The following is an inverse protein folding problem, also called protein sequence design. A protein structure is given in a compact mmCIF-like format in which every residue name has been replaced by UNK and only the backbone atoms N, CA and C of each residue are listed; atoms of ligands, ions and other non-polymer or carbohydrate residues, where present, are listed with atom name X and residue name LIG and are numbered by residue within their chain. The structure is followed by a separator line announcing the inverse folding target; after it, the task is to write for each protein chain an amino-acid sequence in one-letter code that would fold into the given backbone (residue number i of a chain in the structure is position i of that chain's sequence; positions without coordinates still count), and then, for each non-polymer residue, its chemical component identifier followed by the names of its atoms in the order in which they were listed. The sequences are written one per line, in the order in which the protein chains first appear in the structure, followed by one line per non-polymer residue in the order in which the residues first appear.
data_IF_629957561399
#
_entry.id   IF_629957561399
#
_cell.length_a   1.000
_cell.length_b   1.000
_cell.length_c   1.000
_cell.angle_alpha   90.00
_cell.angle_beta   90.00
_cell.angle_gamma   90.00
#
_symmetry.space_group_name_H-M   'P 1'
#
loop_
_entity.id
_entity.type
_entity.pdbx_description
1 polymer ?
#
# COMPACT_ATOMS: atom_id res chain seq x y z
N UNK A 1 10.68 0.64 23.25
CA UNK A 1 10.91 0.56 21.44
C UNK A 1 9.67 0.40 20.74
N UNK A 2 8.90 1.29 20.27
CA UNK A 2 8.17 1.31 19.94
C UNK A 2 8.74 0.96 17.83
N UNK A 3 7.91 -0.17 17.25
CA UNK A 3 8.26 -0.34 15.92
C UNK A 3 7.29 0.82 15.16
N UNK A 4 7.91 0.64 14.24
CA UNK A 4 7.02 1.81 12.94
C UNK A 4 5.82 0.53 12.56
N UNK A 5 4.62 1.07 12.73
CA UNK A 5 3.84 0.09 12.39
C UNK A 5 2.77 1.20 11.36
N UNK A 6 3.38 1.93 10.99
CA UNK A 6 2.45 3.38 10.12
C UNK A 6 2.38 2.44 8.51
N UNK A 7 0.97 2.69 8.06
CA UNK A 7 0.98 2.00 6.58
C UNK A 7 -0.28 3.42 5.91
N UNK A 8 0.24 3.48 4.91
CA UNK A 8 -0.02 4.27 3.62
C UNK A 8 -1.05 3.13 2.44
N UNK A 9 -2.40 4.00 2.75
CA UNK A 9 -3.29 2.57 2.04
C UNK A 9 -4.09 3.86 1.14
N UNK A 10 -3.75 3.16 -0.29
CA UNK A 10 -4.48 4.56 -1.26
C UNK A 10 -4.91 3.56 -1.90
N UNK A 11 -6.52 4.17 -2.10
CA UNK A 11 -7.68 3.34 -2.65
C UNK A 11 -8.58 4.29 -3.05
N UNK A 12 -9.18 4.27 -4.11
CA UNK A 12 -10.15 4.87 -4.63
C UNK A 12 -11.51 4.89 -4.18
N UNK A 13 -11.89 3.14 -3.91
CA UNK A 13 -13.15 2.72 -3.56
C UNK A 13 -13.10 3.17 -1.76
N UNK A 14 -13.89 4.49 -1.25
CA UNK A 14 -13.84 4.56 -0.13
C UNK A 14 -14.13 3.68 0.73
N UNK A 15 -15.43 2.69 0.85
CA UNK A 15 -15.64 1.85 1.59
C UNK A 15 -14.66 0.62 1.73
N UNK A 16 -14.33 0.55 1.09
CA UNK A 16 -12.92 -0.61 0.86
C UNK A 16 -11.98 0.09 2.04
N UNK A 17 -11.72 0.82 1.33
CA UNK A 17 -10.15 1.48 2.09
C UNK A 17 -10.62 1.79 3.57
N UNK A 18 -12.15 2.37 3.67
CA UNK A 18 -12.52 2.50 5.24
C UNK A 18 -12.59 1.00 5.86
N UNK A 19 -13.08 0.18 5.49
CA UNK A 19 -12.83 -1.33 5.84
C UNK A 19 -11.54 -1.75 6.42
N UNK A 20 -10.98 -2.03 5.48
CA UNK A 20 -9.39 -2.20 5.62
C UNK A 20 -8.24 -1.59 6.15
N UNK A 21 -8.63 -0.34 6.99
CA UNK A 21 -8.10 0.82 7.35
C UNK A 21 -8.13 0.42 9.04
N UNK A 22 -10.05 0.49 9.26
CA UNK A 22 -10.50 -0.22 10.58
C UNK A 22 -9.75 -1.36 10.81
N UNK A 23 -9.50 -2.21 9.96
CA UNK A 23 -9.30 -3.85 10.30
C UNK A 23 -7.31 -3.86 10.79
N UNK A 24 -7.29 -3.25 10.01
CA UNK A 24 -5.47 -2.79 10.05
C UNK A 24 -5.38 -2.40 11.43
N UNK A 25 -6.21 -1.66 11.87
CA UNK A 25 -5.98 -0.69 12.89
C UNK A 25 -6.20 -1.45 14.15
N UNK A 26 -7.23 -2.30 13.72
CA UNK A 26 -7.83 -3.29 15.03
C UNK A 26 -6.46 -4.47 15.64
N UNK A 27 -5.85 -4.33 14.53
CA UNK A 27 -4.59 -5.62 14.53
C UNK A 27 -3.37 -4.75 14.82
N UNK A 28 -3.40 -3.72 15.66
CA UNK A 28 -2.22 -3.12 15.83
C UNK A 28 -1.35 -2.01 14.57
N UNK A 29 -1.71 -1.56 13.68
CA UNK A 29 -1.23 -0.93 12.85
C UNK A 29 -1.90 0.40 12.76
N UNK A 30 -1.10 1.43 12.09
CA UNK A 30 -1.88 3.00 12.16
C UNK A 30 -1.57 3.29 10.59
N UNK A 31 -3.11 3.76 10.54
CA UNK A 31 -3.54 3.67 8.67
C UNK A 31 -3.35 5.05 8.29
N UNK A 32 -3.04 6.06 7.59
CA UNK A 32 -3.19 6.85 6.78
C UNK A 32 -3.82 6.56 5.33
N UNK A 33 -4.96 6.89 5.29
CA UNK A 33 -6.02 6.56 4.27
C UNK A 33 -6.51 7.97 3.30
N UNK A 34 -5.90 7.50 1.64
CA UNK A 34 -6.13 8.13 0.54
C UNK A 34 -7.14 8.01 -0.08
N UNK A 35 -8.40 8.50 -0.73
CA UNK A 35 -8.96 8.04 -2.22
C UNK A 35 -8.45 8.60 -3.50
N UNK A 36 -7.01 9.57 -3.45
CA UNK A 36 -6.71 10.17 -4.39
C UNK A 36 -5.41 10.19 -4.40
N UNK A 37 -4.57 9.44 -5.32
CA UNK A 37 -3.24 9.80 -5.09
C UNK A 37 -2.56 10.62 -5.49
N UNK A 38 -3.19 12.05 -6.05
CA UNK A 38 -2.74 13.12 -6.28
C UNK A 38 -2.59 13.51 -4.10
N UNK A 39 -3.61 13.66 -3.67
CA UNK A 39 -3.47 14.05 -2.15
C UNK A 39 -3.14 13.24 -1.68
N UNK A 40 -2.14 11.48 -1.35
CA UNK A 40 -1.89 11.11 -1.22
C UNK A 40 -0.39 11.70 -1.09
N UNK A 41 0.09 11.43 -2.64
CA UNK A 41 1.32 12.32 -2.83
C UNK A 41 1.65 13.58 -2.17
N UNK A 42 0.49 14.68 -1.85
CA UNK A 42 0.82 15.58 -1.26
C UNK A 42 1.29 15.88 -0.06
N UNK A 43 1.03 14.37 0.72
CA UNK A 43 0.81 14.43 1.75
C UNK A 43 1.74 13.45 2.59
N UNK A 44 3.04 12.79 1.49
CA UNK A 44 3.50 11.92 2.49
C UNK A 44 4.66 12.69 2.24
N UNK A 45 4.77 11.93 3.33
CA UNK A 45 6.67 12.01 4.11
C UNK A 45 7.27 10.78 4.09
N UNK A 46 8.97 11.07 3.68
CA UNK A 46 9.59 10.48 3.79
C UNK A 46 10.00 9.54 5.42
N UNK A 47 10.38 8.53 4.97
CA UNK A 47 10.43 7.99 6.45
C UNK A 47 9.64 7.88 7.35
N UNK A 48 8.68 8.13 7.11
CA UNK A 48 7.40 8.07 8.31
C UNK A 48 6.58 6.71 7.58
N UNK A 49 6.63 6.46 6.63
CA UNK A 49 5.23 4.97 6.50
C UNK A 49 6.28 3.49 6.50
N UNK A 50 5.86 2.63 7.20
CA UNK A 50 6.80 1.46 6.99
C UNK A 50 5.96 0.80 5.74
N UNK A 51 4.57 0.73 4.99
CA UNK A 51 4.57 0.39 4.04
C UNK A 51 3.36 1.19 3.73
N UNK A 52 3.67 0.77 2.06
CA UNK A 52 2.13 1.59 1.89
C UNK A 52 1.50 0.35 0.35
N UNK A 53 0.66 0.30 0.40
CA UNK A 53 -0.76 -0.34 -0.17
C UNK A 53 -1.06 0.17 -1.18
N UNK A 54 -1.18 -0.32 -2.24
CA UNK A 54 -1.41 1.18 -3.43
C UNK A 54 -1.97 0.38 -4.25
N UNK A 55 -3.52 1.02 -4.79
CA UNK A 55 -4.27 -0.02 -6.17
C UNK A 55 -3.46 0.89 -6.66
N UNK A 56 -4.03 -0.10 -8.08
CA UNK A 56 -3.18 0.01 -9.48
C UNK A 56 -3.88 1.24 -9.94
N UNK A 57 -5.54 0.91 -10.36
CA UNK A 57 -6.44 1.64 -11.16
C UNK A 57 -7.36 2.73 -10.16
N UNK A 58 -6.01 3.88 -10.46
CA UNK A 58 -7.03 4.81 -9.35
C UNK A 58 -7.18 6.48 -10.13
N UNK A 59 -8.10 6.61 -10.80
CA UNK A 59 -8.09 7.99 -11.59
C UNK A 59 -7.21 9.20 -11.47
N UNK A 60 -6.97 9.82 -12.68
CA UNK A 60 -5.88 11.05 -12.74
C UNK A 60 -4.64 10.10 -12.73
N UNK A 61 -3.83 9.78 -11.58
CA UNK A 61 -2.72 9.29 -11.17
C UNK A 61 -2.77 7.30 -10.87
N UNK A 62 -2.46 6.64 -11.60
CA UNK A 62 -2.61 5.62 -11.36
C UNK A 62 -1.66 5.00 -10.50
N UNK A 63 -1.81 3.85 -9.49
CA UNK A 63 -1.03 3.51 -8.78
C UNK A 63 0.99 3.19 -8.60
N UNK A 64 1.03 3.07 -10.25
CA UNK A 64 2.48 2.64 -10.80
C UNK A 64 2.95 4.24 -10.76
N UNK A 65 2.31 5.02 -11.12
CA UNK A 65 2.97 6.48 -11.52
C UNK A 65 3.18 7.11 -9.92
N UNK A 66 1.93 6.66 -8.89
CA UNK A 66 2.41 7.17 -7.57
C UNK A 66 3.37 6.00 -6.88
N UNK A 67 3.58 5.55 -7.24
CA UNK A 67 4.77 3.96 -6.72
C UNK A 67 6.24 4.73 -7.37
N UNK A 68 6.01 5.32 -8.33
CA UNK A 68 7.41 5.89 -9.07
C UNK A 68 7.51 7.37 -8.23
N UNK A 69 6.81 7.67 -8.13
CA UNK A 69 7.05 9.52 -7.42
C UNK A 69 7.60 9.38 -6.04
N UNK A 70 7.27 7.87 -5.01
CA UNK A 70 6.88 8.07 -3.74
C UNK A 70 8.13 7.53 -3.77
N UNK A 71 8.51 6.62 -4.50
CA UNK A 71 10.30 5.80 -4.90
C UNK A 71 11.51 7.15 -4.40
N UNK A 72 10.90 8.38 -4.89
CA UNK A 72 11.95 9.09 -5.60
C UNK A 72 12.19 9.78 -4.06
N UNK A 73 10.67 10.03 -3.18
CA UNK A 73 11.34 10.28 -2.18
C UNK A 73 11.77 9.48 -0.86
N UNK A 74 10.95 8.20 -1.13
CA UNK A 74 11.58 7.14 0.04
C UNK A 74 12.12 5.90 -0.52
N UNK A 75 13.27 5.50 -0.52
CA UNK A 75 14.16 4.25 -1.19
C UNK A 75 13.87 3.44 0.07
N UNK A 76 13.76 3.55 0.90
CA UNK A 76 13.37 2.19 1.72
C UNK A 76 11.93 1.48 2.65
N UNK A 77 10.66 2.58 1.99
CA UNK A 77 9.27 2.21 2.09
C UNK A 77 8.92 0.75 1.09
N UNK A 78 8.40 -0.25 2.13
CA UNK A 78 7.55 -1.50 1.11
C UNK A 78 6.37 -1.16 0.45
N UNK A 79 6.51 -1.55 -0.60
CA UNK A 79 5.29 -1.33 -1.31
C UNK A 79 4.62 -2.77 -1.95
N UNK A 80 3.46 -2.60 -1.44
CA UNK A 80 2.50 -3.33 -1.91
C UNK A 80 1.11 -3.34 -2.96
N UNK A 81 1.22 -3.55 -4.21
CA UNK A 81 0.22 -3.53 -5.43
C UNK A 81 -0.80 -4.16 -4.97
N UNK A 82 -2.28 -3.60 -5.00
CA UNK A 82 -3.64 -3.92 -4.84
C UNK A 82 -4.60 -4.30 -6.31
N UNK A 83 -4.44 -4.90 -6.82
CA UNK A 83 -5.03 -4.81 -7.95
C UNK A 83 -6.35 -6.08 -7.86
N UNK A 84 -7.24 -5.82 -9.02
CA UNK A 84 -8.49 -6.44 -9.36
C UNK A 84 -8.47 -7.22 -10.55
N UNK A 85 -7.16 -6.59 -11.41
CA UNK A 85 -7.27 -7.15 -12.52
C UNK A 85 -5.70 -7.68 -13.70
N UNK A 86 -5.76 -9.01 -13.37
CA UNK A 86 -4.52 -10.10 -14.02
C UNK A 86 -3.54 -9.21 -14.87
N UNK A 87 -4.47 -8.47 -15.74
CA UNK A 87 -3.43 -7.74 -16.39
C UNK A 87 -2.29 -7.27 -15.87
N UNK A 88 -2.56 -6.16 -14.70
CA UNK A 88 -1.52 -5.36 -14.44
C UNK A 88 -0.69 -6.03 -13.37
N UNK A 89 -0.65 -7.35 -13.22
CA UNK A 89 0.29 -8.34 -12.76
C UNK A 89 1.34 -8.16 -13.26
N UNK A 90 2.13 -7.92 -14.54
CA UNK A 90 2.66 -8.03 -15.50
C UNK A 90 3.55 -6.70 -15.44
N UNK A 91 2.60 -5.35 -15.70
CA UNK A 91 2.84 -4.32 -15.16
C UNK A 91 3.92 -4.16 -13.80
N UNK A 92 3.51 -4.67 -12.75
CA UNK A 92 3.95 -4.16 -11.67
C UNK A 92 4.55 -4.85 -11.04
N UNK A 93 5.17 -6.09 -11.40
CA UNK A 93 5.79 -7.25 -10.98
C UNK A 93 7.46 -7.22 -11.19
N UNK A 94 7.89 -6.01 -11.72
CA UNK A 94 9.32 -5.80 -12.03
C UNK A 94 9.33 -4.76 -10.96
N UNK A 95 8.66 -3.80 -10.43
CA UNK A 95 8.78 -2.82 -9.50
C UNK A 95 8.46 -3.47 -7.98
N UNK A 96 7.85 -4.24 -7.64
CA UNK A 96 7.55 -5.28 -6.61
C UNK A 96 7.13 -6.22 -6.64
N UNK A 97 7.34 -7.25 -5.75
CA UNK A 97 6.91 -8.81 -5.51
C UNK A 97 5.62 -9.34 -4.85
N UNK A 98 5.71 -7.91 -4.20
CA UNK A 98 4.15 -8.01 -3.48
C UNK A 98 3.08 -7.30 -4.13
N UNK A 99 2.21 -8.30 -5.00
CA UNK A 99 0.64 -7.97 -5.56
C UNK A 99 0.03 -8.67 -5.01
N UNK A 100 -0.90 -7.97 -4.35
CA UNK A 100 -2.38 -8.64 -3.71
C UNK A 100 -3.06 -8.00 -4.10
N UNK A 101 -3.92 -9.26 -4.84
CA UNK A 101 -5.31 -9.56 -5.94
C UNK A 101 -6.45 -9.35 -5.07
N UNK A 102 -7.52 -8.49 -5.35
CA UNK A 102 -8.55 -7.96 -4.98
C UNK A 102 -9.69 -9.44 -5.43
N UNK A 103 -10.57 -9.79 -4.87
CA UNK A 103 -10.82 -9.50 -3.21
C UNK A 103 -10.00 -10.09 -2.55
N UNK A 104 -9.36 -9.76 -1.25
CA UNK A 104 -9.12 -10.27 -0.36
C UNK A 104 -9.87 -9.67 0.92
N UNK A 105 -9.55 -11.22 1.73
CA UNK A 105 -10.38 -10.76 3.35
C UNK A 105 -9.11 -10.27 3.99
N UNK A 106 -9.50 -9.65 4.86
CA UNK A 106 -8.90 -9.07 6.26
C UNK A 106 -7.68 -9.71 6.74
N UNK A 107 -8.10 -11.24 6.99
CA UNK A 107 -7.01 -12.19 7.01
C UNK A 107 -5.96 -12.31 6.15
N UNK A 108 -6.01 -12.36 5.11
CA UNK A 108 -4.90 -12.88 3.98
C UNK A 108 -4.42 -11.64 4.13
N UNK A 109 -5.29 -10.39 4.04
CA UNK A 109 -4.39 -9.09 3.78
C UNK A 109 -3.07 -8.64 4.87
N UNK A 110 -3.83 -9.04 5.96
CA UNK A 110 -2.49 -9.34 7.39
C UNK A 110 -1.67 -10.08 7.05
N UNK A 111 -1.63 -11.39 7.25
CA UNK A 111 -0.64 -12.59 6.65
C UNK A 111 0.11 -12.06 5.60
N UNK A 112 -0.59 -11.36 4.59
CA UNK A 112 0.41 -11.08 3.59
C UNK A 112 1.71 -9.46 4.01
N UNK A 113 1.02 -8.46 4.69
CA UNK A 113 1.54 -7.78 5.29
C UNK A 113 2.83 -7.94 6.32
N UNK A 114 2.63 -8.63 6.99
CA UNK A 114 3.15 -9.66 7.94
C UNK A 114 4.52 -10.34 7.81
N UNK A 115 4.02 -10.84 6.43
CA UNK A 115 5.36 -11.56 5.62
C UNK A 115 5.99 -10.85 4.83
N UNK A 116 5.79 -9.70 4.52
CA UNK A 116 6.35 -8.76 3.58
C UNK A 116 6.97 -7.75 4.67
N UNK A 117 6.57 -7.10 5.80
CA UNK A 117 7.11 -6.95 7.02
C UNK A 117 8.58 -7.25 7.55
N UNK A 118 8.27 -8.85 7.39
CA UNK A 118 9.52 -9.48 8.25
C UNK A 118 10.45 -10.02 7.48
N UNK A 119 10.11 -9.50 5.94
CA UNK A 119 11.28 -10.26 5.26
C UNK A 119 12.51 -8.73 5.04
N UNK A 120 13.44 -9.55 5.42
CA UNK A 120 14.88 -8.96 5.74
C UNK A 120 15.31 -8.58 4.09
N UNK A 121 15.31 -7.29 4.01
CA UNK A 121 16.11 -6.76 2.20
C UNK A 121 17.58 -6.68 2.26
N UNK A 122 17.70 -6.94 3.06
CA UNK A 122 19.68 -6.98 3.05
C UNK A 122 20.28 -7.24 1.59
#
# INVERSE_FOLDING_TARGET
MSENKKILLVDDEADIALALSLGLESNGFSVDTFTSSITALANFKADFYKMALLDIKIPEMDGIELYKKIREKDKKIKVCFVSAYDLDYHKVKEYSSCIIKKPITLEDLLKRINTELERNLD
#
